data_IF_376180501009
#
_entry.id   IF_376180501009
#
_cell.length_a   1.000
_cell.length_b   1.000
_cell.length_c   1.000
_cell.angle_alpha   90.00
_cell.angle_beta   90.00
_cell.angle_gamma   90.00
#
_symmetry.space_group_name_H-M   'P 1'
#
loop_
_entity.id
_entity.type
_entity.pdbx_description
1 polymer ?
#
# COMPACT_ATOMS: atom_id res chain seq x y z
N UNK A 1 -13.27 -10.77 -48.03
CA UNK A 1 -14.36 -10.96 -46.64
C UNK A 1 -13.52 -10.34 -45.67
N UNK A 2 -14.18 -8.97 -45.35
CA UNK A 2 -13.98 -8.08 -44.28
C UNK A 2 -13.48 -8.58 -43.01
N UNK A 3 -12.42 -8.80 -42.14
CA UNK A 3 -11.87 -9.47 -40.71
C UNK A 3 -12.45 -8.42 -39.78
N UNK A 4 -13.49 -9.44 -39.31
CA UNK A 4 -13.92 -8.19 -37.79
C UNK A 4 -13.36 -8.59 -36.74
N UNK A 5 -12.94 -7.50 -36.40
CA UNK A 5 -11.70 -7.02 -35.38
C UNK A 5 -12.74 -7.16 -34.09
N UNK A 6 -12.77 -8.13 -33.44
CA UNK A 6 -13.82 -8.94 -32.28
C UNK A 6 -13.00 -7.34 -31.24
N UNK A 7 -13.13 -6.47 -31.03
CA UNK A 7 -12.66 -5.92 -30.05
C UNK A 7 -13.91 -6.26 -28.79
N UNK A 8 -12.57 -7.37 -27.98
CA UNK A 8 -13.20 -7.73 -26.58
C UNK A 8 -13.13 -6.38 -25.75
N UNK A 9 -14.17 -6.06 -25.37
CA UNK A 9 -14.36 -4.90 -24.46
C UNK A 9 -13.89 -6.09 -22.52
N UNK A 10 -12.77 -5.86 -22.69
CA UNK A 10 -12.56 -6.30 -20.85
C UNK A 10 -13.09 -5.82 -19.69
N UNK A 11 -14.37 -6.44 -19.66
CA UNK A 11 -14.95 -5.66 -18.32
C UNK A 11 -14.52 -5.17 -17.29
N UNK A 12 -14.59 -3.65 -16.76
CA UNK A 12 -13.60 -3.60 -15.56
C UNK A 12 -14.65 -4.07 -14.72
N UNK A 13 -14.77 -5.15 -14.52
CA UNK A 13 -16.47 -5.71 -13.18
C UNK A 13 -16.28 -4.77 -11.83
N UNK A 14 -16.89 -4.39 -11.55
CA UNK A 14 -16.59 -3.71 -9.99
C UNK A 14 -16.54 -4.88 -8.81
N UNK A 15 -16.02 -4.07 -7.99
CA UNK A 15 -16.10 -5.17 -7.05
C UNK A 15 -17.09 -4.83 -6.11
N UNK A 16 -16.75 -6.05 -5.01
CA UNK A 16 -18.21 -6.47 -4.31
C UNK A 16 -17.80 -5.33 -3.14
N UNK A 17 -19.13 -4.14 -2.93
CA UNK A 17 -19.12 -3.23 -1.83
C UNK A 17 -17.77 -3.73 -0.35
N UNK A 18 -17.58 -2.51 0.18
CA UNK A 18 -17.03 -3.11 1.43
C UNK A 18 -17.51 -3.60 2.21
N UNK A 19 -17.69 -4.46 3.36
CA UNK A 19 -18.47 -5.11 4.61
C UNK A 19 -18.74 -4.02 5.31
N UNK A 20 -17.79 -2.64 5.52
CA UNK A 20 -17.99 -1.74 6.06
C UNK A 20 -18.87 -1.76 7.83
N UNK A 21 -18.07 -3.00 8.77
CA UNK A 21 -18.28 -3.14 9.65
C UNK A 21 -18.64 -1.75 11.11
N UNK A 22 -18.17 -1.16 10.71
CA UNK A 22 -18.28 0.37 11.27
C UNK A 22 -18.97 1.72 10.42
N UNK A 23 -19.51 2.49 11.03
CA UNK A 23 -19.91 3.39 10.74
C UNK A 23 -18.78 4.76 9.54
N UNK A 24 -19.43 5.27 8.65
CA UNK A 24 -18.72 6.06 7.47
C UNK A 24 -18.13 7.33 8.54
N UNK A 25 -18.97 7.92 9.27
CA UNK A 25 -18.47 8.70 11.02
C UNK A 25 -17.39 8.47 11.39
N UNK A 26 -16.89 7.21 11.74
CA UNK A 26 -15.63 6.79 12.32
C UNK A 26 -14.78 6.09 10.74
N UNK A 27 -15.20 5.71 10.16
CA UNK A 27 -14.34 4.81 9.05
C UNK A 27 -13.76 5.76 7.70
N UNK A 28 -14.52 7.21 7.47
CA UNK A 28 -14.17 8.40 6.82
C UNK A 28 -14.31 9.71 7.19
N UNK A 29 -13.47 9.96 8.37
CA UNK A 29 -13.17 10.89 8.43
C UNK A 29 -12.45 12.32 7.28
N UNK A 30 -13.62 13.67 7.09
CA UNK A 30 -13.00 14.29 6.07
C UNK A 30 -13.58 14.37 4.88
N UNK A 31 -14.69 13.87 4.60
CA UNK A 31 -15.66 13.07 3.36
C UNK A 31 -15.00 14.52 2.22
N UNK A 32 -15.37 15.72 2.79
CA UNK A 32 -15.00 17.01 1.62
C UNK A 32 -13.91 16.99 0.89
N UNK A 33 -12.44 16.90 1.75
CA UNK A 33 -11.30 16.85 1.37
C UNK A 33 -11.40 15.74 -0.11
N UNK A 34 -12.00 14.60 -0.09
CA UNK A 34 -12.18 12.92 -0.51
C UNK A 34 -13.05 13.96 -1.82
N UNK A 35 -14.10 14.32 -1.77
CA UNK A 35 -14.87 14.76 -2.64
C UNK A 35 -13.73 16.23 -4.13
N UNK A 36 -13.52 16.73 -2.80
CA UNK A 36 -12.15 17.86 -3.60
C UNK A 36 -11.62 16.87 -4.76
N UNK A 37 -10.62 16.28 -3.96
CA UNK A 37 -9.58 15.25 -4.56
C UNK A 37 -10.34 14.66 -5.90
N UNK A 38 -11.70 14.01 -5.95
CA UNK A 38 -11.99 13.30 -6.97
C UNK A 38 -12.66 14.00 -7.79
N UNK A 39 -13.02 15.34 -7.38
CA UNK A 39 -13.52 16.04 -8.68
C UNK A 39 -12.68 16.78 -9.48
N UNK A 40 -11.83 17.15 -8.91
CA UNK A 40 -10.46 17.20 -9.69
C UNK A 40 -9.86 16.65 -10.17
N UNK A 41 -9.91 14.84 -10.04
CA UNK A 41 -9.41 14.12 -10.72
C UNK A 41 -10.16 13.98 -11.72
N UNK A 42 -11.25 13.79 -12.05
CA UNK A 42 -12.68 13.69 -12.87
C UNK A 42 -12.20 15.08 -13.95
N UNK A 43 -12.61 16.09 -13.56
CA UNK A 43 -11.88 17.82 -14.45
C UNK A 43 -10.63 17.74 -14.90
N UNK A 44 -9.44 16.96 -14.59
CA UNK A 44 -8.48 16.92 -15.19
C UNK A 44 -7.97 15.07 -16.01
N UNK A 45 -9.60 14.46 -15.87
CA UNK A 45 -9.30 12.99 -16.41
C UNK A 45 -7.85 12.20 -16.21
N UNK A 46 -7.53 12.07 -14.50
CA UNK A 46 -6.70 11.51 -14.52
C UNK A 46 -6.86 10.07 -14.58
N UNK A 47 -7.95 9.55 -14.94
CA UNK A 47 -8.33 7.73 -15.30
C UNK A 47 -7.21 7.92 -16.44
N UNK A 48 -7.04 8.69 -17.51
CA UNK A 48 -6.25 8.59 -18.31
C UNK A 48 -4.86 8.31 -18.45
N UNK A 49 -4.17 8.77 -17.29
CA UNK A 49 -2.95 8.44 -16.83
C UNK A 49 -2.82 7.05 -16.41
N UNK A 50 -1.14 6.48 -17.56
CA UNK A 50 -0.67 5.26 -16.37
C UNK A 50 -1.18 5.41 -14.93
N UNK A 51 -1.03 3.81 -14.86
CA UNK A 51 -1.32 3.27 -13.19
C UNK A 51 -0.01 3.76 -12.01
N UNK A 52 1.01 3.55 -12.70
CA UNK A 52 1.96 4.60 -11.78
C UNK A 52 1.59 6.11 -11.53
N UNK A 53 1.80 6.68 -12.55
CA UNK A 53 1.61 8.13 -12.61
C UNK A 53 0.09 9.12 -12.73
N UNK A 54 -0.78 7.77 -12.05
CA UNK A 54 -1.93 8.65 -11.40
C UNK A 54 -2.00 7.99 -9.57
N UNK A 55 -1.11 6.99 -9.27
CA UNK A 55 -1.04 6.86 -7.93
C UNK A 55 0.06 7.57 -7.67
N UNK A 56 0.70 8.46 -8.24
CA UNK A 56 2.12 9.19 -8.34
C UNK A 56 1.03 10.55 -7.85
N UNK A 57 -0.06 10.85 -8.84
CA UNK A 57 -1.16 11.93 -9.16
C UNK A 57 -2.04 12.35 -7.68
N UNK A 58 -2.45 10.85 -7.17
CA UNK A 58 -3.29 11.11 -5.95
C UNK A 58 -3.05 11.46 -4.75
N UNK A 59 -1.23 10.77 -4.73
CA UNK A 59 -0.58 11.13 -3.61
C UNK A 59 -0.02 12.42 -3.91
N UNK A 60 0.24 12.96 -4.59
CA UNK A 60 0.89 14.62 -4.67
C UNK A 60 -0.87 15.61 -4.48
N UNK A 61 -1.99 15.08 -4.53
CA UNK A 61 -3.19 15.45 -3.93
C UNK A 61 -3.52 15.63 -2.49
N UNK A 62 -2.55 14.61 -1.83
CA UNK A 62 -3.08 14.66 -0.55
C UNK A 62 -1.46 15.36 -0.23
N UNK A 63 -0.65 16.30 -0.68
CA UNK A 63 0.48 16.85 -0.25
C UNK A 63 -0.31 18.20 1.03
N UNK A 64 0.74 17.87 1.86
CA UNK A 64 0.67 18.65 3.17
C UNK A 64 -0.85 18.24 4.41
N UNK A 65 -1.47 16.99 3.83
CA UNK A 65 -2.05 16.51 5.20
C UNK A 65 -1.37 16.27 5.74
N UNK A 66 -1.85 16.46 7.21
CA UNK A 66 -1.02 15.94 8.39
C UNK A 66 -0.47 15.01 8.65
N UNK A 67 0.47 14.53 9.33
CA UNK A 67 0.29 13.26 9.94
C UNK A 67 0.23 13.07 11.08
N UNK A 68 -0.85 11.53 11.08
CA UNK A 68 -1.44 11.31 12.56
C UNK A 68 -1.40 9.99 12.40
N UNK A 69 -0.18 9.31 13.45
CA UNK A 69 0.07 8.48 14.10
C UNK A 69 -1.66 7.46 14.59
N UNK A 70 -1.66 6.38 14.01
CA UNK A 70 -2.64 5.21 14.95
C UNK A 70 -4.13 5.39 13.72
N UNK A 71 -3.88 6.12 12.92
CA UNK A 71 -4.96 6.15 11.73
C UNK A 71 -6.40 5.22 11.74
N UNK A 72 -5.58 3.63 11.94
CA UNK A 72 -6.52 2.43 12.19
C UNK A 72 -7.10 1.86 12.89
N UNK A 73 -6.53 2.51 14.43
CA UNK A 73 -6.98 1.94 15.56
C UNK A 73 -7.94 2.63 15.90
N UNK A 74 -9.53 2.82 15.03
CA UNK A 74 -10.62 3.44 15.54
C UNK A 74 -11.78 2.86 16.46
N UNK A 75 -11.60 1.87 16.67
CA UNK A 75 -11.94 0.44 17.62
C UNK A 75 -11.57 -0.09 18.74
N UNK A 76 -12.14 -0.82 19.69
CA UNK A 76 -11.55 -1.98 20.24
C UNK A 76 -11.91 -3.20 19.80
N UNK A 77 -12.78 -3.62 19.26
CA UNK A 77 -12.71 -5.20 18.93
C UNK A 77 -13.20 -5.21 17.20
N UNK A 78 -13.82 -4.52 16.88
CA UNK A 78 -14.46 -4.28 15.52
C UNK A 78 -13.11 -3.64 14.48
N UNK A 79 -12.61 -4.57 13.52
CA UNK A 79 -12.03 -4.00 12.53
C UNK A 79 -12.57 -3.55 11.25
N UNK A 80 -12.64 -2.20 10.37
CA UNK A 80 -13.07 -1.62 9.63
C UNK A 80 -12.41 -1.84 8.44
N UNK A 81 -12.23 -1.50 7.02
CA UNK A 81 -11.82 -0.76 6.16
C UNK A 81 -12.23 0.28 6.28
N UNK A 82 -10.91 1.70 6.36
CA UNK A 82 -11.37 2.94 6.75
C UNK A 82 -10.56 3.53 5.68
N UNK A 83 -10.35 4.68 5.48
CA UNK A 83 -9.96 6.36 4.68
C UNK A 83 -9.80 7.58 5.79
N UNK A 84 -8.92 8.18 6.37
CA UNK A 84 -8.84 8.94 6.95
C UNK A 84 -8.40 10.22 6.00
N UNK A 85 -9.15 11.36 5.19
CA UNK A 85 -8.67 12.49 4.80
C UNK A 85 -8.09 13.54 5.72
N UNK A 86 -8.28 13.69 7.55
CA UNK A 86 -8.18 14.29 7.95
C UNK A 86 -6.37 14.28 8.70
N UNK A 87 -5.84 13.44 8.46
CA UNK A 87 -4.52 12.81 8.89
C UNK A 87 -4.51 11.54 8.18
N UNK A 88 -3.16 11.79 8.04
CA UNK A 88 -2.39 9.72 7.23
C UNK A 88 -1.01 9.51 7.78
N UNK A 89 -0.78 8.39 8.26
CA UNK A 89 0.55 7.79 8.48
C UNK A 89 1.24 7.47 7.49
N UNK A 90 2.03 6.60 7.20
CA UNK A 90 2.85 6.46 5.64
C UNK A 90 2.05 5.28 5.20
N UNK A 91 1.62 4.69 5.98
CA UNK A 91 0.60 3.32 5.36
C UNK A 91 -0.49 3.86 4.69
N UNK A 92 -1.59 4.46 5.34
CA UNK A 92 -2.46 5.10 4.99
C UNK A 92 -2.55 5.78 3.94
N UNK A 93 -1.47 6.41 3.58
CA UNK A 93 -1.00 7.37 2.21
C UNK A 93 -0.69 6.54 1.05
N UNK A 94 0.08 5.52 1.10
CA UNK A 94 0.26 4.74 0.19
C UNK A 94 -1.02 4.17 -0.25
N UNK A 95 -1.50 3.17 0.15
CA UNK A 95 -2.98 2.94 0.43
C UNK A 95 -3.78 3.58 -0.21
N UNK A 96 -4.33 5.06 0.45
CA UNK A 96 -5.56 5.71 0.14
C UNK A 96 -4.95 6.31 -1.57
N UNK A 97 -3.76 6.60 -1.90
CA UNK A 97 -3.11 6.62 -2.95
C UNK A 97 -3.73 5.52 -4.06
N UNK A 98 -3.20 4.66 -3.90
CA UNK A 98 -3.63 3.01 -4.82
C UNK A 98 -4.90 3.51 -4.77
N UNK A 99 -5.69 3.02 -3.96
CA UNK A 99 -7.16 3.05 -3.95
C UNK A 99 -7.88 4.06 -4.88
N UNK A 100 -7.43 5.38 -4.35
CA UNK A 100 -7.88 6.24 -5.57
C UNK A 100 -7.86 6.20 -6.55
N UNK A 101 -6.72 5.82 -7.15
CA UNK A 101 -5.95 5.32 -8.69
C UNK A 101 -6.96 4.22 -9.21
N UNK A 102 -7.01 3.32 -8.91
CA UNK A 102 -7.86 2.16 -9.03
C UNK A 102 -9.05 2.44 -8.81
N UNK A 103 -9.74 3.02 -7.88
CA UNK A 103 -11.53 3.11 -8.11
C UNK A 103 -11.93 4.39 -9.21
N UNK A 104 -10.86 5.05 -9.76
CA UNK A 104 -11.26 5.75 -10.99
C UNK A 104 -11.14 5.26 -12.40
N UNK A 105 -10.50 3.83 -11.98
CA UNK A 105 -10.66 3.22 -13.50
C UNK A 105 -11.94 2.31 -13.91
N UNK A 106 -12.59 2.31 -12.96
CA UNK A 106 -14.16 1.87 -12.87
C UNK A 106 -15.12 3.68 -13.16
N UNK A 107 -15.14 3.98 -14.58
CA UNK A 107 -16.16 5.16 -14.77
C UNK A 107 -17.27 5.03 -14.11
N UNK A 108 -17.42 5.90 -13.24
CA UNK A 108 -18.62 6.44 -12.62
C UNK A 108 -19.09 7.91 -12.77
N UNK A 109 -20.29 8.35 -12.65
CA UNK A 109 -20.47 9.71 -12.45
C UNK A 109 -20.45 10.68 -11.42
N UNK A 110 -20.50 9.65 -10.13
CA UNK A 110 -20.28 10.16 -9.07
C UNK A 110 -19.84 8.89 -8.28
N UNK A 111 -18.52 8.96 -7.12
CA UNK A 111 -17.64 8.75 -6.44
C UNK A 111 -17.61 8.35 -4.92
N UNK A 112 -17.95 7.69 -4.04
CA UNK A 112 -18.58 7.66 -2.64
C UNK A 112 -17.71 6.96 -1.75
N UNK A 113 -17.43 7.12 -0.74
CA UNK A 113 -17.06 6.65 0.25
C UNK A 113 -16.79 5.15 0.08
N UNK A 114 -17.71 4.56 -0.07
CA UNK A 114 -18.33 2.96 -0.20
C UNK A 114 -17.03 2.54 -1.29
N UNK A 115 -16.95 3.44 -2.65
CA UNK A 115 -16.28 2.72 -3.75
C UNK A 115 -14.84 3.11 -3.46
N UNK A 116 -14.10 4.39 -2.23
CA UNK A 116 -12.73 3.89 -2.00
C UNK A 116 -12.62 3.06 -0.68
N UNK A 117 -13.40 2.67 -0.34
CA UNK A 117 -13.52 1.62 1.12
C UNK A 117 -13.78 -0.01 0.30
N UNK A 118 -13.86 0.03 -0.69
CA UNK A 118 -14.14 -1.36 -1.75
C UNK A 118 -12.63 -1.42 -1.74
N UNK A 119 -11.49 -0.84 -2.28
CA UNK A 119 -10.35 -0.78 -3.20
C UNK A 119 -9.33 -0.67 -1.61
N UNK A 120 -10.00 -0.03 -0.49
CA UNK A 120 -8.88 0.02 0.92
C UNK A 120 -9.44 -1.44 1.53
N UNK A 121 -10.02 -2.06 1.55
CA UNK A 121 -10.74 -3.38 1.44
C UNK A 121 -9.95 -4.40 1.06
N UNK A 122 -9.97 -4.21 -0.24
CA UNK A 122 -9.55 -4.84 -1.31
C UNK A 122 -7.91 -5.17 -1.24
N UNK A 123 -7.28 -3.98 -0.75
CA UNK A 123 -5.57 -3.67 -1.07
C UNK A 123 -4.89 -4.16 0.82
N UNK A 124 -5.84 -3.77 1.72
CA UNK A 124 -4.96 -3.93 3.01
C UNK A 124 -5.42 -5.17 3.39
N UNK A 125 -6.40 -5.70 3.39
CA UNK A 125 -6.66 -7.16 3.91
C UNK A 125 -6.33 -8.43 3.34
N UNK A 126 -5.56 -9.32 4.00
CA UNK A 126 -5.19 -10.51 3.75
C UNK A 126 -6.37 -11.32 2.94
N UNK A 127 -6.14 -11.65 1.58
CA UNK A 127 -7.10 -12.21 0.50
C UNK A 127 -8.11 -11.00 0.04
N UNK A 128 -7.80 -9.78 0.39
CA UNK A 128 -8.97 -8.43 -0.03
C UNK A 128 -9.62 -8.76 1.06
N UNK A 129 -10.00 -9.73 2.09
CA UNK A 129 -11.68 -9.80 2.75
C UNK A 129 -11.55 -8.69 4.00
N UNK A 130 -12.76 -8.26 4.65
CA UNK A 130 -12.49 -7.55 6.04
C UNK A 130 -13.36 -8.50 6.65
N UNK A 131 -13.24 -8.91 7.70
CA UNK A 131 -14.31 -9.81 8.55
C UNK A 131 -14.70 -9.59 9.87
N UNK A 132 -14.23 -7.90 10.08
CA UNK A 132 -14.28 -7.71 11.22
C UNK A 132 -13.12 -8.08 11.77
N UNK A 133 -12.08 -8.61 11.58
CA UNK A 133 -11.24 -9.10 12.56
C UNK A 133 -9.94 -8.45 12.73
N UNK A 134 -9.52 -7.91 13.45
CA UNK A 134 -8.10 -6.79 13.28
C UNK A 134 -6.88 -7.81 12.91
N UNK A 135 -7.08 -9.02 12.68
CA UNK A 135 -6.08 -10.26 12.36
C UNK A 135 -5.99 -9.97 11.13
N UNK A 136 -7.32 -9.95 10.19
CA UNK A 136 -7.25 -9.75 8.65
C UNK A 136 -6.74 -8.47 8.13
N UNK A 137 -6.68 -7.48 8.96
CA UNK A 137 -5.36 -6.51 8.61
C UNK A 137 -4.08 -6.96 8.15
N UNK A 138 -3.83 -7.02 6.84
CA UNK A 138 -2.03 -7.10 6.98
C UNK A 138 -1.30 -6.15 7.51
N UNK A 139 -0.29 -6.41 8.59
CA UNK A 139 0.60 -5.92 9.43
C UNK A 139 1.77 -5.12 9.38
N UNK A 140 2.38 -6.08 8.23
CA UNK A 140 3.45 -6.07 7.75
C UNK A 140 4.03 -5.80 6.66
N UNK A 141 4.53 -4.99 5.54
CA UNK A 141 5.06 -4.28 4.84
C UNK A 141 5.27 -5.49 3.50
N UNK A 142 6.26 -6.52 4.05
CA UNK A 142 6.43 -7.41 3.06
C UNK A 142 5.35 -8.64 2.66
N UNK A 143 4.75 -9.26 4.41
CA UNK A 143 3.45 -9.81 3.59
C UNK A 143 2.10 -8.56 2.49
N UNK A 144 2.58 -7.86 2.66
CA UNK A 144 1.20 -6.44 1.96
C UNK A 144 2.09 -6.80 0.42
N UNK A 145 3.44 -6.99 0.44
CA UNK A 145 3.94 -6.92 -1.35
C UNK A 145 3.50 -7.84 -1.81
N UNK A 146 3.71 -9.30 -1.07
CA UNK A 146 3.29 -10.45 -1.12
C UNK A 146 2.03 -10.83 -1.66
N UNK A 147 0.81 -10.52 -0.61
CA UNK A 147 -0.93 -10.42 -1.22
C UNK A 147 -0.68 -9.76 -2.12
N UNK A 148 -0.73 -8.61 -2.42
CA UNK A 148 -0.74 -7.89 -3.07
C UNK A 148 -0.16 -7.87 -4.65
N UNK A 149 0.77 -8.61 -4.68
CA UNK A 149 1.40 -9.18 -6.01
C UNK A 149 0.29 -10.96 -6.50
N UNK A 150 0.18 -11.54 -5.63
CA UNK A 150 -0.60 -12.26 -5.90
C UNK A 150 -1.88 -12.44 -6.19
N UNK A 151 -2.45 -11.23 -5.69
CA UNK A 151 -3.85 -11.01 -6.17
C UNK A 151 -3.87 -9.68 -7.58
N UNK A 152 -2.81 -9.62 -8.19
CA UNK A 152 -2.55 -8.63 -9.17
C UNK A 152 -2.65 -7.37 -9.09
N UNK A 153 -2.49 -6.26 -8.21
CA UNK A 153 -2.62 -5.23 -7.26
C UNK A 153 -0.98 -4.48 -7.69
N UNK A 154 -0.06 -5.40 -7.56
CA UNK A 154 1.11 -4.75 -8.02
C UNK A 154 1.98 -6.03 -8.48
N UNK A 155 3.32 -5.36 -8.86
CA UNK A 155 3.96 -6.20 -8.96
C UNK A 155 5.51 -6.37 -8.76
N UNK A 156 6.00 -7.30 -7.65
CA UNK A 156 7.72 -6.77 -7.11
C UNK A 156 8.26 -6.33 -8.29
N UNK A 157 9.03 -5.57 -8.22
CA UNK A 157 9.58 -4.89 -9.20
C UNK A 157 11.05 -4.81 -8.75
N UNK A 158 11.17 -4.97 -7.72
CA UNK A 158 12.91 -4.80 -7.26
C UNK A 158 13.91 -5.77 -7.50
N UNK A 159 13.95 -7.08 -7.81
CA UNK A 159 14.78 -7.57 -8.58
C UNK A 159 15.30 -6.66 -10.06
N UNK A 160 13.96 -7.07 -10.65
CA UNK A 160 14.00 -5.72 -12.12
C UNK A 160 14.82 -4.26 -11.98
N UNK A 161 14.69 -3.36 -10.97
CA UNK A 161 14.92 -1.94 -11.01
C UNK A 161 16.17 -2.62 -10.62
N UNK A 162 17.26 -3.17 -10.02
CA UNK A 162 18.37 -3.63 -9.76
C UNK A 162 18.96 -4.41 -8.79
N UNK A 163 20.25 -4.72 -8.57
CA UNK A 163 20.73 -5.60 -8.10
C UNK A 163 20.66 -5.88 -6.15
N UNK A 164 19.97 -7.22 -6.00
CA UNK A 164 19.43 -6.95 -4.65
C UNK A 164 20.34 -8.35 -3.69
N UNK A 165 19.89 -8.01 -2.41
CA UNK A 165 20.58 -8.50 -1.37
C UNK A 165 19.89 -9.30 -1.07
N UNK A 166 19.83 -10.77 -0.27
CA UNK A 166 18.78 -11.24 0.45
C UNK A 166 19.08 -11.01 2.44
N UNK A 167 17.96 -10.63 3.17
CA UNK A 167 17.78 -10.47 3.94
C UNK A 167 17.05 -11.65 4.63
N UNK A 168 18.06 -12.40 5.18
CA UNK A 168 18.26 -13.84 6.27
C UNK A 168 17.73 -13.52 7.67
N UNK A 169 17.11 -14.74 8.33
CA UNK A 169 17.09 -14.70 9.88
C UNK A 169 16.35 -13.65 10.87
N UNK A 170 15.62 -12.41 9.86
CA UNK A 170 14.98 -11.75 10.07
C UNK A 170 13.83 -11.91 10.96
N UNK A 171 13.56 -11.94 12.09
CA UNK A 171 12.84 -12.52 13.03
C UNK A 171 11.45 -10.93 12.97
N UNK A 172 10.81 -11.61 12.73
CA UNK A 172 9.35 -10.65 12.64
C UNK A 172 8.42 -10.65 14.50
N UNK A 173 8.73 -10.29 15.14
CA UNK A 173 7.99 -10.11 16.52
C UNK A 173 7.41 -8.86 16.70
N UNK A 174 7.34 -7.66 16.63
CA UNK A 174 6.81 -6.53 16.84
C UNK A 174 5.61 -6.33 17.76
N UNK A 175 4.85 -6.84 17.49
CA UNK A 175 3.47 -6.97 17.53
C UNK A 175 3.17 -7.67 18.60
N UNK A 176 3.20 -8.66 18.69
CA UNK A 176 3.95 -9.98 20.14
C UNK A 176 4.57 -9.52 21.07
N UNK A 177 5.62 -8.52 20.68
CA UNK A 177 6.19 -7.95 21.57
C UNK A 177 5.92 -6.82 22.62
N UNK A 178 5.22 -6.33 21.47
CA UNK A 178 5.13 -4.59 22.20
C UNK A 178 3.60 -4.81 21.83
N UNK A 179 2.92 -5.81 22.20
CA UNK A 179 1.16 -5.80 22.12
C UNK A 179 0.31 -4.85 22.56
N UNK A 180 0.93 -4.22 23.81
CA UNK A 180 0.37 -3.29 24.74
C UNK A 180 -0.24 -2.00 24.06
N UNK A 181 1.19 -1.70 22.93
CA UNK A 181 1.22 -0.12 22.07
C UNK A 181 -0.21 -0.75 21.25
N UNK A 182 -0.49 -1.76 20.80
CA UNK A 182 -1.51 -1.69 19.45
C UNK A 182 -3.42 -2.01 20.66
N UNK A 183 -3.79 -1.33 20.47
CA UNK A 183 -5.55 -0.65 20.97
C UNK A 183 -5.67 -2.39 20.37
N UNK A 184 -6.09 -2.96 19.79
CA UNK A 184 -6.52 -3.75 19.56
C UNK A 184 -6.54 -5.61 20.25
N UNK A 185 -4.58 -4.81 20.04
CA UNK A 185 -4.22 -6.73 21.04
C UNK A 185 -4.16 -6.19 22.44
N UNK A 186 -4.16 -4.91 22.78
CA UNK A 186 -3.89 -4.79 24.40
C UNK A 186 -5.69 -4.82 25.09
N UNK A 187 -6.48 -4.16 23.95
CA UNK A 187 -8.12 -4.88 24.61
C UNK A 187 -8.56 -5.96 24.23
N UNK A 188 -7.84 -6.73 23.43
CA UNK A 188 -8.29 -8.39 22.77
C UNK A 188 -6.60 -9.18 22.93
N UNK A 189 -6.13 -9.59 24.14
CA UNK A 189 -5.20 -10.52 24.37
C UNK A 189 -4.99 -11.94 23.73
N UNK A 190 -6.66 -12.69 23.61
CA UNK A 190 -6.94 -13.92 23.22
C UNK A 190 -6.60 -13.74 21.66
N UNK A 191 -5.58 -12.75 20.89
CA UNK A 191 -5.23 -12.65 19.39
C UNK A 191 -3.90 -12.62 19.54
N UNK A 192 -3.14 -12.53 20.20
CA UNK A 192 -1.55 -12.72 20.62
C UNK A 192 -0.89 -14.18 19.73
N UNK A 193 -1.76 -15.17 20.35
CA UNK A 193 -1.49 -16.68 19.27
C UNK A 193 -1.35 -16.92 18.13
N UNK A 194 -2.77 -16.04 17.46
CA UNK A 194 -2.48 -16.14 16.20
C UNK A 194 -1.77 -14.90 15.26
N UNK A 195 -1.40 -13.72 16.30
CA UNK A 195 -0.29 -13.12 15.88
C UNK A 195 0.68 -13.79 15.89
N UNK A 196 1.31 -14.38 16.99
CA UNK A 196 2.43 -14.88 16.35
C UNK A 196 2.69 -16.08 15.45
N UNK A 197 1.46 -16.43 14.99
CA UNK A 197 1.57 -17.62 13.65
C UNK A 197 1.60 -16.39 12.54
N UNK A 198 1.07 -15.11 12.22
CA UNK A 198 1.09 -14.11 11.46
C UNK A 198 2.76 -13.87 11.41
N UNK A 199 3.16 -13.77 12.47
CA UNK A 199 4.74 -13.33 12.81
C UNK A 199 5.66 -14.32 12.12
N UNK A 200 5.48 -15.70 12.10
CA UNK A 200 6.32 -16.73 12.35
C UNK A 200 6.93 -16.35 10.80
N UNK A 201 5.23 -16.61 9.86
CA UNK A 201 5.14 -16.56 8.91
C UNK A 201 5.47 -15.69 7.97
N UNK A 202 5.24 -14.07 8.73
CA UNK A 202 6.23 -12.81 7.82
C UNK A 202 8.14 -13.17 7.95
N UNK A 203 8.28 -13.81 8.69
CA UNK A 203 9.75 -14.15 9.46
C UNK A 203 10.02 -14.94 8.00
N UNK A 204 9.27 -15.62 7.80
CA UNK A 204 9.75 -17.16 6.91
C UNK A 204 9.69 -16.37 5.31
N UNK A 205 8.98 -15.66 5.22
CA UNK A 205 9.42 -15.08 3.65
C UNK A 205 10.62 -14.62 3.05
N UNK A 206 10.60 -15.04 2.06
CA UNK A 206 12.04 -14.64 1.20
C UNK A 206 11.45 -13.27 1.23
N UNK A 207 12.78 -12.47 1.42
CA UNK A 207 13.10 -11.06 1.13
C UNK A 207 14.42 -10.69 0.88
N UNK A 208 14.48 -10.17 -0.56
CA UNK A 208 15.14 -9.68 -0.92
C UNK A 208 15.18 -7.99 -1.19
N UNK A 209 16.01 -7.42 -1.54
CA UNK A 209 15.90 -5.47 -1.52
C UNK A 209 17.22 -4.98 -1.61
N UNK A 210 17.23 -3.92 -2.41
CA UNK A 210 18.30 -3.02 -3.03
C UNK A 210 18.94 -2.02 -1.89
N UNK A 211 20.11 -2.77 -1.65
CA UNK A 211 20.89 -1.84 -0.37
C UNK A 211 21.01 -0.93 -0.66
N UNK A 212 21.01 0.40 0.44
CA UNK A 212 21.17 1.89 0.06
C UNK A 212 22.12 2.72 -0.80
N UNK A 213 23.52 1.66 -0.77
CA UNK A 213 25.06 1.99 -1.73
C UNK A 213 24.40 1.71 -3.16
N UNK A 214 23.50 1.15 -3.53
CA UNK A 214 23.25 1.04 -4.74
C UNK A 214 21.91 1.78 -5.54
N UNK A 215 20.75 2.52 -5.05
CA UNK A 215 19.58 3.30 -5.14
C UNK A 215 20.47 4.28 -5.65
N UNK A 216 21.23 5.18 -5.56
CA UNK A 216 21.10 6.05 -6.48
C UNK A 216 21.83 6.07 -8.14
N UNK A 217 22.24 5.23 -8.15
CA UNK A 217 22.61 4.13 -9.92
C UNK A 217 21.52 3.61 -10.57
N UNK A 218 20.81 3.26 -9.32
CA UNK A 218 18.94 2.60 -10.13
C UNK A 218 17.56 3.46 -10.25
N UNK A 219 17.78 4.81 -9.85
CA UNK A 219 16.92 5.55 -9.52
C UNK A 219 15.92 5.67 -10.65
N UNK A 220 16.82 6.00 -12.10
CA UNK A 220 16.48 6.05 -13.11
C UNK A 220 15.38 5.14 -13.68
N UNK A 221 15.59 3.41 -13.12
CA UNK A 221 14.85 2.56 -13.15
C UNK A 221 13.31 2.21 -12.58
N UNK A 222 13.36 3.65 -11.51
CA UNK A 222 12.00 3.61 -10.99
C UNK A 222 11.21 4.79 -11.66
N UNK A 223 9.90 3.77 -11.52
CA UNK A 223 8.44 5.35 -12.02
C UNK A 223 7.63 5.58 -11.63
N UNK A 224 7.33 6.53 -11.82
CA UNK A 224 6.56 7.41 -10.98
C UNK A 224 5.15 6.34 -10.52
N UNK A 225 4.75 6.65 -8.99
CA UNK A 225 3.81 5.78 -8.60
C UNK A 225 4.50 4.33 -7.81
N UNK A 226 5.62 4.17 -8.28
CA UNK A 226 5.99 2.75 -7.37
C UNK A 226 6.14 3.05 -6.24
N UNK A 227 5.45 2.03 -5.23
CA UNK A 227 5.86 2.12 -3.85
C UNK A 227 6.96 1.55 -3.11
N UNK A 228 7.67 2.27 -2.41
CA UNK A 228 8.82 2.26 -1.80
C UNK A 228 9.06 1.84 -0.30
N UNK A 229 9.27 0.99 -0.05
CA UNK A 229 9.30 -0.01 1.14
C UNK A 229 10.74 0.39 1.65
N UNK A 230 10.85 1.16 2.78
CA UNK A 230 12.02 1.28 3.32
C UNK A 230 12.71 0.33 4.51
N UNK A 231 13.71 -0.23 4.00
CA UNK A 231 14.20 -1.78 4.58
C UNK A 231 15.25 -1.41 5.81
N UNK A 232 15.13 -1.88 7.14
CA UNK A 232 15.63 -1.68 8.20
C UNK A 232 16.53 -2.29 8.85
N UNK A 233 17.90 -2.14 9.40
CA UNK A 233 18.35 -2.67 10.53
C UNK A 233 17.83 -3.16 11.66
N UNK A 234 16.95 -2.87 11.95
CA UNK A 234 15.98 -2.87 13.39
C UNK A 234 15.28 -4.51 13.21
N UNK A 235 15.52 -5.58 13.98
CA UNK A 235 14.28 -5.91 14.62
C UNK A 235 12.94 -6.05 14.43
N UNK A 236 11.88 -6.79 14.58
CA UNK A 236 10.57 -6.85 14.54
C UNK A 236 9.72 -6.73 13.30
N UNK A 237 10.42 -6.53 12.00
CA UNK A 237 9.72 -6.61 11.00
C UNK A 237 11.10 -6.07 10.09
N UNK A 238 10.90 -5.83 8.44
CA UNK A 238 11.20 -6.18 6.92
C UNK A 238 11.65 -4.34 7.29
N UNK A 239 10.71 -3.87 6.94
CA UNK A 239 10.61 -2.39 6.94
C UNK A 239 10.02 -1.60 7.99
N UNK A 240 10.42 -0.07 8.05
CA UNK A 240 10.46 1.06 8.94
C UNK A 240 9.57 1.79 8.63
N UNK A 241 9.61 1.89 7.54
CA UNK A 241 8.70 3.11 6.46
C UNK A 241 8.06 3.04 5.17
N UNK A 242 7.26 3.61 4.34
CA UNK A 242 6.88 3.60 3.24
C UNK A 242 6.14 4.78 2.31
N UNK A 243 6.41 5.02 1.30
CA UNK A 243 6.20 6.25 0.51
C UNK A 243 6.04 5.81 -0.91
N UNK A 244 6.28 6.69 -2.17
CA UNK A 244 5.77 6.29 -3.47
C UNK A 244 6.59 7.45 -3.80
N UNK A 245 7.10 6.67 -5.53
CA UNK A 245 8.03 7.67 -6.21
C UNK A 245 7.02 8.92 -6.54
N UNK A 246 8.09 9.55 -6.74
CA UNK A 246 7.26 11.06 -7.49
C UNK A 246 9.02 11.38 -8.19
N UNK A 247 8.48 11.48 -9.56
CA UNK A 247 9.45 12.52 -10.46
C UNK A 247 9.14 13.70 -10.66
N UNK A 248 10.21 14.95 -9.37
CA UNK A 248 10.03 16.03 -9.63
C UNK A 248 10.16 16.89 -11.21
N UNK A 249 9.65 17.98 -11.12
CA UNK A 249 9.90 18.82 -12.63
C UNK A 249 11.29 19.46 -13.13
N UNK A 250 12.28 19.09 -12.09
CA UNK A 250 13.89 18.72 -11.87
C UNK A 250 14.36 17.38 -12.71
N UNK A 251 13.56 16.39 -12.95
CA UNK A 251 13.74 14.89 -13.16
C UNK A 251 14.27 14.03 -12.05
N UNK A 252 14.02 14.34 -11.15
CA UNK A 252 15.31 13.81 -9.76
C UNK A 252 13.69 12.97 -9.15
N UNK A 253 14.43 11.78 -8.87
CA UNK A 253 13.66 10.99 -8.57
C UNK A 253 13.30 10.89 -6.85
N UNK A 254 11.90 11.39 -6.65
CA UNK A 254 12.13 11.61 -5.07
C UNK A 254 10.96 10.61 -4.21
N UNK A 255 11.39 10.64 -2.94
CA UNK A 255 10.35 9.94 -1.60
C UNK A 255 9.17 11.07 -1.74
N UNK A 256 8.02 10.41 -1.78
CA UNK A 256 6.82 11.25 -1.94
C UNK A 256 6.35 10.76 -0.36
N UNK A 257 5.86 11.07 0.55
CA UNK A 257 5.12 10.63 1.66
C UNK A 257 5.31 11.04 2.91
N UNK A 258 3.98 10.19 3.59
CA UNK A 258 3.60 10.95 5.46
C UNK A 258 4.88 10.91 6.12
N UNK A 259 4.98 11.87 6.66
CA UNK A 259 6.47 12.36 7.34
C UNK A 259 6.43 12.71 8.56
N UNK A 260 6.01 12.02 9.43
CA UNK A 260 6.41 12.26 11.15
C UNK A 260 7.47 13.49 11.34
N UNK A 261 8.45 13.24 10.79
CA UNK A 261 9.65 14.48 10.87
C UNK A 261 9.07 15.89 10.47
N UNK A 262 8.30 16.01 9.22
CA UNK A 262 7.67 17.12 8.63
C UNK A 262 5.96 17.43 9.26
N UNK A 263 5.40 16.57 10.08
CA UNK A 263 4.38 16.57 10.79
C UNK A 263 3.21 16.41 9.08
N UNK A 264 3.62 16.15 8.16
CA UNK A 264 2.42 16.09 6.74
C UNK A 264 2.79 15.63 6.07
N UNK A 265 2.09 15.03 4.84
CA UNK A 265 2.80 14.83 3.52
C UNK A 265 3.56 15.49 3.09
N UNK A 266 4.60 15.33 2.57
CA UNK A 266 5.65 15.67 1.68
C UNK A 266 6.25 15.45 0.59
N UNK A 267 6.77 15.92 -0.59
CA UNK A 267 8.05 15.43 -1.40
C UNK A 267 9.03 15.73 -0.93
N UNK A 268 10.66 14.75 -0.29
CA UNK A 268 11.26 14.93 0.36
C UNK A 268 12.46 14.65 -0.72
N UNK A 269 13.78 14.62 -0.32
CA UNK A 269 14.68 14.25 -1.43
C UNK A 269 14.89 13.05 -1.92
N UNK A 270 16.00 12.93 -2.98
CA UNK A 270 15.76 11.79 -3.33
C UNK A 270 16.04 10.33 -2.75
N UNK A 271 15.34 9.87 -3.58
CA UNK A 271 14.80 8.46 -2.71
C UNK A 271 16.39 7.82 -2.22
N UNK A 272 17.23 7.97 -2.75
CA UNK A 272 18.90 7.32 -2.44
C UNK A 272 19.53 8.90 -0.99
N UNK A 273 19.07 10.20 -0.87
CA UNK A 273 19.30 10.64 -0.20
C UNK A 273 18.65 10.39 1.23
N UNK A 274 17.21 10.53 0.91
CA UNK A 274 16.63 10.26 1.87
C UNK A 274 17.20 9.01 3.03
N UNK A 275 17.35 7.96 2.19
CA UNK A 275 18.16 6.89 2.90
C UNK A 275 19.45 6.76 3.94
N UNK A 276 19.93 7.71 3.43
CA UNK A 276 21.38 8.45 3.65
C UNK A 276 21.12 9.08 4.93
N UNK A 277 19.67 9.71 5.05
CA UNK A 277 19.86 10.91 6.25
C UNK A 277 19.82 10.00 7.49
N UNK A 278 19.51 8.81 7.41
CA UNK A 278 19.15 7.72 8.78
C UNK A 278 19.89 6.53 8.60
N UNK A 279 20.61 6.34 9.83
CA UNK A 279 21.65 5.16 10.17
C UNK A 279 20.99 3.81 9.68
N UNK A 280 19.90 3.70 10.36
CA UNK A 280 18.59 2.21 10.29
C UNK A 280 18.04 2.33 9.43
N UNK A 281 18.46 2.94 8.58
CA UNK A 281 18.10 3.08 6.46
C UNK A 281 18.69 2.14 5.95
N UNK A 282 18.51 0.66 5.74
CA UNK A 282 19.51 -0.06 5.11
C UNK A 282 19.55 -0.31 3.31
N UNK A 283 18.31 -0.05 3.10
CA UNK A 283 17.68 -0.16 1.57
C UNK A 283 16.47 -0.31 1.17
N UNK A 284 15.64 -0.37 -0.20
CA UNK A 284 14.72 -0.17 -0.26
C UNK A 284 13.94 -1.98 -1.30
N UNK A 285 12.57 -2.01 -0.80
CA UNK A 285 11.86 -2.85 -1.95
C UNK A 285 11.18 -1.87 -2.51
N UNK A 286 10.56 -2.59 -3.98
CA UNK A 286 9.58 -1.60 -5.15
C UNK A 286 8.68 -2.54 -5.52
N UNK A 287 7.69 -1.72 -5.49
CA UNK A 287 6.64 -2.81 -6.31
C UNK A 287 5.67 -1.60 -7.56
N UNK A 288 5.66 -1.88 -8.03
CA UNK A 288 4.73 -0.99 -9.10
C UNK A 288 3.08 -1.49 -9.30
N UNK A 289 2.72 -0.12 -9.14
CA UNK A 289 1.14 -0.72 -8.93
C UNK A 289 0.22 -0.89 -10.65
N UNK A 290 -0.70 -1.85 -10.16
CA UNK A 290 -1.26 -2.31 -11.72
C UNK A 290 -2.82 -2.42 -11.43
N UNK A 291 -3.01 -1.89 -13.26
CA UNK A 291 -4.61 -1.56 -13.09
C UNK A 291 -5.58 -2.58 -12.61
N UNK A 292 -7.16 -2.46 -12.58
CA UNK A 292 -7.91 -2.94 -12.26
C UNK A 292 -7.99 -4.21 -12.98
N UNK A 293 -8.10 -4.10 -14.21
CA UNK A 293 -7.91 -5.25 -15.25
C UNK A 293 -7.17 -6.36 -14.96
N UNK A 294 -6.03 -6.25 -14.16
CA UNK A 294 -4.90 -7.25 -14.09
C UNK A 294 -5.22 -8.04 -12.69
N UNK A 295 -6.24 -7.68 -11.96
CA UNK A 295 -6.79 -8.16 -10.42
C UNK A 295 -7.48 -9.44 -10.77
N UNK A 296 -6.37 -10.38 -9.67
CA UNK A 296 -7.05 -11.68 -9.61
C UNK A 296 -7.74 -12.20 -8.31
N UNK A 297 -9.37 -12.38 -8.89
CA UNK A 297 -10.30 -12.24 -8.14
C UNK A 297 -10.19 -14.11 -7.18
N UNK A 298 -9.83 -14.78 -8.26
CA UNK A 298 -10.55 -15.91 -7.94
C UNK A 298 -9.33 -16.86 -6.57
N UNK A 299 -10.26 -16.98 -5.58
CA UNK A 299 -9.39 -17.93 -4.50
C UNK A 299 -7.95 -18.94 -4.71
N UNK A 300 -8.73 -19.98 -5.84
CA UNK A 300 -7.34 -21.01 -6.17
C UNK A 300 -6.26 -20.23 -6.68
N UNK A 301 -6.52 -19.36 -8.19
CA UNK A 301 -5.48 -18.55 -8.57
C UNK A 301 -4.47 -17.77 -7.67
N UNK A 302 -4.93 -16.94 -6.47
CA UNK A 302 -4.82 -16.17 -5.99
C UNK A 302 -3.60 -16.99 -4.28
N UNK A 303 -4.20 -18.23 -4.00
CA UNK A 303 -3.73 -19.18 -3.03
C UNK A 303 -2.20 -20.15 -3.79
N UNK A 304 -2.83 -20.22 -5.26
CA UNK A 304 -1.17 -20.75 -5.93
C UNK A 304 -0.18 -19.73 -6.36
N UNK A 305 -0.53 -18.84 -6.31
CA UNK A 305 0.30 -17.64 -6.80
C UNK A 305 1.31 -17.19 -5.62
N UNK A 306 0.25 -16.87 -4.37
CA UNK A 306 0.68 -16.81 -3.00
C UNK A 306 1.97 -18.04 -2.66
N UNK A 307 1.42 -19.17 -2.50
CA UNK A 307 2.13 -20.20 -2.51
C UNK A 307 3.86 -19.89 -3.31
N UNK A 308 3.64 -19.92 -4.76
CA UNK A 308 4.91 -19.54 -5.78
C UNK A 308 5.61 -18.45 -5.57
N UNK A 309 5.21 -17.46 -4.81
CA UNK A 309 6.00 -16.08 -4.77
C UNK A 309 6.31 -16.29 -3.08
N UNK A 310 6.04 -17.34 -2.67
CA UNK A 310 6.58 -17.55 -0.97
C UNK A 310 7.89 -18.64 -0.91
N UNK A 311 7.85 -19.32 -1.49
CA UNK A 311 8.48 -20.73 -1.66
C UNK A 311 9.96 -20.55 -2.81
N UNK A 312 10.41 -20.30 -2.76
CA UNK A 312 10.70 -19.68 -3.87
C UNK A 312 12.88 -19.09 -2.87
#
# INVERSE_FOLDING_TARGET
MPRLILLTFLFLAPLAPAAEHLPQSLTFPNKTAFNKIVATAQQQNWRALPMGERVAKFGLAMRGTPYVGYTLEIHDHTESASANFSGLDCWTFFEIALGLARMIEVPKPTYTPSDLLAEIEWTRYRGGVCNGNYLDRIHYLAEWYYDNEARGNVVKVTTKVGPTVSLVGRKCQEMTVLWKGYRYLRKNPSLLPQMAKIEARESALPFRYIHKSKVAAIEKNIQPGDIIGIVTKHTGGHCSHVGLAYRGSDGVMRLMHASRNYKKVVIDKSISGYLHEFNSHIGIIVARPLPRSQTIREKPTYLANLQRLTTK
#
